data_IF_814643433478
#
_entry.id   IF_814643433478
#
_cell.length_a   1.000
_cell.length_b   1.000
_cell.length_c   1.000
_cell.angle_alpha   90.00
_cell.angle_beta   90.00
_cell.angle_gamma   90.00
#
_symmetry.space_group_name_H-M   'P 1'
#
loop_
_entity.id
_entity.type
_entity.pdbx_description
1 polymer ?
#
# COMPACT_ATOMS: atom_id res chain seq x y z
N UNK A 1 -24.69 22.73 -28.02
CA UNK A 1 -23.97 21.94 -27.82
C UNK A 1 -23.07 21.19 -28.10
N UNK A 2 -22.68 21.53 -29.37
CA UNK A 2 -21.36 20.85 -30.06
C UNK A 2 -20.43 22.08 -29.54
N UNK A 3 -19.95 23.08 -29.15
CA UNK A 3 -18.89 23.46 -28.65
C UNK A 3 -18.77 23.10 -27.14
N UNK A 4 -19.68 22.95 -26.41
CA UNK A 4 -19.40 22.71 -24.54
C UNK A 4 -18.78 21.23 -24.84
N UNK A 5 -19.00 20.24 -25.43
CA UNK A 5 -18.36 19.20 -25.83
C UNK A 5 -16.90 19.21 -26.67
N UNK A 6 -16.68 19.95 -27.54
CA UNK A 6 -15.64 20.37 -28.31
C UNK A 6 -14.21 20.68 -27.00
N UNK A 7 -15.11 21.72 -25.86
CA UNK A 7 -14.07 22.41 -24.97
C UNK A 7 -13.94 21.22 -23.82
N UNK A 8 -14.86 20.91 -23.40
CA UNK A 8 -14.60 19.79 -22.56
C UNK A 8 -15.04 18.59 -22.98
N UNK A 9 -13.92 17.85 -23.75
CA UNK A 9 -14.19 16.40 -24.40
C UNK A 9 -14.63 15.47 -23.10
N UNK A 10 -14.54 15.57 -21.48
CA UNK A 10 -14.55 14.42 -20.26
C UNK A 10 -12.89 14.53 -20.17
N UNK A 11 -12.34 14.48 -19.09
CA UNK A 11 -11.43 14.31 -17.79
C UNK A 11 -10.43 13.51 -17.92
N UNK A 12 -11.17 11.97 -18.14
CA UNK A 12 -10.47 10.95 -18.27
C UNK A 12 -9.64 10.41 -18.81
N UNK A 13 -8.43 10.60 -18.34
CA UNK A 13 -6.56 9.96 -19.36
C UNK A 13 -6.66 8.51 -19.37
N UNK A 14 -6.46 8.03 -20.36
CA UNK A 14 -5.79 6.82 -20.84
C UNK A 14 -4.59 6.59 -19.85
N UNK A 15 -3.79 6.88 -19.88
CA UNK A 15 -2.67 7.24 -18.89
C UNK A 15 -2.28 8.62 -18.29
N UNK A 16 -2.32 8.92 -16.69
CA UNK A 16 -2.17 9.94 -16.44
C UNK A 16 -0.58 10.30 -16.25
N UNK A 17 -0.89 11.07 -16.76
CA UNK A 17 1.02 11.90 -16.86
C UNK A 17 1.41 12.61 -15.95
N UNK A 18 0.33 13.19 -14.72
CA UNK A 18 0.38 14.01 -13.79
C UNK A 18 0.39 15.41 -14.21
N UNK A 19 0.26 15.89 -15.59
CA UNK A 19 -0.24 16.98 -15.65
C UNK A 19 -1.49 17.75 -14.93
N UNK A 20 -1.96 18.49 -15.02
CA UNK A 20 -3.98 18.94 -14.18
C UNK A 20 -4.43 19.09 -15.37
N UNK A 21 -4.03 18.73 -16.61
CA UNK A 21 -4.99 18.81 -18.10
C UNK A 21 -6.17 17.31 -17.81
N UNK A 22 -5.82 16.63 -16.82
CA UNK A 22 -6.80 15.48 -17.02
C UNK A 22 -7.31 14.87 -15.78
N UNK A 23 -7.97 14.01 -15.23
CA UNK A 23 -8.48 13.35 -14.18
C UNK A 23 -8.48 12.32 -14.42
N UNK A 24 -8.24 10.98 -13.82
CA UNK A 24 -8.12 9.54 -13.52
C UNK A 24 -9.27 9.27 -12.60
N UNK A 25 -9.58 8.16 -12.03
CA UNK A 25 -10.00 6.67 -11.25
C UNK A 25 -9.42 6.21 -10.88
N UNK A 26 -8.99 5.69 -9.78
CA UNK A 26 -8.63 4.52 -9.31
C UNK A 26 -9.56 3.69 -8.17
N UNK A 27 -8.69 2.53 -8.30
CA UNK A 27 -9.67 1.46 -7.33
C UNK A 27 -8.53 0.82 -6.76
N UNK A 28 -9.61 0.38 -5.43
CA UNK A 28 -8.70 -0.12 -4.45
C UNK A 28 -8.06 -1.70 -4.41
N UNK A 29 -6.73 -2.22 -4.41
CA UNK A 29 -6.66 -3.15 -4.73
C UNK A 29 -6.73 -4.70 -3.64
N UNK A 30 -7.35 -3.52 -2.91
CA UNK A 30 -7.34 -4.33 -1.70
C UNK A 30 -6.57 -4.09 -0.38
N UNK A 31 -7.34 -4.60 0.96
CA UNK A 31 -5.97 -4.97 2.27
C UNK A 31 -6.40 -5.56 2.61
N UNK A 32 -4.62 -6.17 3.84
CA UNK A 32 -4.58 -7.18 4.78
C UNK A 32 -4.48 -6.34 5.89
N UNK A 33 -4.96 -6.58 7.35
CA UNK A 33 -5.00 -6.43 8.72
C UNK A 33 -3.31 -7.47 9.10
N UNK A 34 -2.79 -6.90 9.62
CA UNK A 34 -1.87 -7.08 11.02
C UNK A 34 -2.29 -8.16 11.41
N UNK A 35 -3.16 -7.83 11.78
CA UNK A 35 -4.36 -9.21 13.09
C UNK A 35 -4.07 -10.48 12.43
N UNK A 36 -4.22 -10.00 10.77
CA UNK A 36 -4.48 -11.25 10.03
C UNK A 36 -2.98 -12.40 10.06
N UNK A 37 -2.06 -11.43 10.42
CA UNK A 37 -0.63 -11.87 9.88
C UNK A 37 -0.24 -12.34 11.48
N UNK A 38 -0.97 -11.90 12.81
CA UNK A 38 -0.47 -12.26 13.91
C UNK A 38 -1.07 -13.52 14.37
N UNK A 39 -2.67 -13.48 13.53
CA UNK A 39 -3.31 -14.75 13.98
C UNK A 39 -4.41 -14.32 15.32
N UNK A 40 -4.16 -12.48 15.25
CA UNK A 40 -5.23 -12.18 16.24
C UNK A 40 -6.35 -12.21 16.14
N UNK A 41 -7.63 -12.55 16.69
CA UNK A 41 -8.71 -12.57 16.24
C UNK A 41 -9.57 -10.95 16.71
N UNK A 42 -9.12 -11.63 17.75
CA UNK A 42 -9.83 -10.22 18.83
C UNK A 42 -8.42 -9.95 20.05
N UNK A 43 -7.99 -8.45 19.74
CA UNK A 43 -7.24 -7.88 20.12
C UNK A 43 -7.07 -7.82 21.94
N UNK A 44 -8.74 -7.59 22.21
CA UNK A 44 -9.16 -7.16 23.76
C UNK A 44 -9.04 -8.77 24.26
N UNK A 45 -9.14 -9.59 23.88
CA UNK A 45 -9.06 -10.84 24.29
C UNK A 45 -7.88 -11.56 24.66
N UNK A 46 -7.31 -11.14 23.41
CA UNK A 46 -5.41 -11.42 23.73
C UNK A 46 -5.06 -10.64 24.96
N UNK A 47 -5.24 -9.32 24.88
CA UNK A 47 -4.51 -9.14 25.80
C UNK A 47 -4.73 -9.39 27.03
N UNK A 48 -6.20 -9.64 27.68
CA UNK A 48 -7.00 -9.88 28.60
C UNK A 48 -6.32 -11.61 28.93
N UNK A 49 -5.98 -12.01 28.19
CA UNK A 49 -5.27 -13.65 28.09
C UNK A 49 -3.78 -13.37 28.84
N UNK A 50 -3.39 -12.59 29.14
CA UNK A 50 -1.91 -12.09 29.13
C UNK A 50 -1.16 -11.96 27.49
N UNK A 51 -1.55 -12.34 26.68
CA UNK A 51 -0.89 -11.93 25.10
C UNK A 51 -0.03 -10.37 25.33
N UNK A 52 0.93 -10.61 24.37
CA UNK A 52 1.85 -9.78 24.14
C UNK A 52 2.41 -9.97 22.82
N UNK A 53 1.86 -8.33 21.57
CA UNK A 53 3.09 -8.92 20.58
C UNK A 53 4.26 -8.90 20.81
N UNK A 54 4.77 -8.39 21.38
CA UNK A 54 6.21 -7.87 21.12
C UNK A 54 6.69 -7.36 22.57
N UNK A 55 8.29 -7.84 23.03
CA UNK A 55 8.83 -7.86 24.07
C UNK A 55 9.95 -7.36 23.57
N UNK A 56 10.55 -6.36 23.87
CA UNK A 56 11.73 -5.87 23.60
C UNK A 56 13.14 -6.38 24.67
N UNK A 57 12.65 -6.77 25.39
CA UNK A 57 13.66 -6.96 26.91
C UNK A 57 13.79 -9.13 26.65
N UNK A 58 13.21 -8.90 25.67
CA UNK A 58 12.83 -10.82 25.78
C UNK A 58 13.30 -11.13 23.95
N UNK A 59 12.78 -10.34 23.02
CA UNK A 59 13.17 -9.93 21.66
C UNK A 59 11.95 -11.18 20.88
N UNK A 60 10.85 -11.10 22.11
CA UNK A 60 9.50 -11.88 21.62
C UNK A 60 8.16 -11.52 21.70
N UNK A 61 6.75 -12.29 21.51
CA UNK A 61 5.83 -12.14 21.90
C UNK A 61 5.25 -13.22 23.00
N UNK A 62 4.26 -13.06 23.51
CA UNK A 62 3.54 -13.56 24.68
C UNK A 62 2.24 -13.86 24.01
N UNK A 63 1.94 -15.71 23.52
CA UNK A 63 0.35 -15.58 23.19
C UNK A 63 0.86 -15.40 21.30
N UNK A 64 1.63 -14.54 20.97
CA UNK A 64 1.89 -14.95 19.77
C UNK A 64 3.59 -14.98 19.05
N UNK A 65 4.15 -15.38 18.01
CA UNK A 65 5.18 -15.18 18.05
C UNK A 65 5.48 -14.62 16.95
N UNK A 66 4.73 -13.92 15.89
CA UNK A 66 5.35 -13.36 14.70
C UNK A 66 6.24 -11.99 14.83
N UNK A 67 6.40 -11.08 15.75
CA UNK A 67 7.34 -10.36 16.01
C UNK A 67 8.84 -10.48 16.76
N UNK A 68 8.61 -12.05 17.27
CA UNK A 68 9.86 -12.45 17.60
C UNK A 68 11.03 -12.18 16.80
N UNK A 69 12.64 -12.37 17.56
CA UNK A 69 13.66 -11.67 16.93
C UNK A 69 13.88 -10.29 15.64
N UNK A 70 13.47 -9.03 16.30
CA UNK A 70 12.46 -8.60 15.50
C UNK A 70 13.47 -7.49 14.67
N UNK A 71 14.72 -7.71 14.78
CA UNK A 71 16.06 -7.21 14.02
C UNK A 71 16.46 -8.13 13.27
N UNK A 72 15.68 -9.57 13.31
CA UNK A 72 16.28 -10.13 12.35
C UNK A 72 15.93 -10.45 10.73
N UNK A 73 17.08 -9.62 10.11
CA UNK A 73 16.62 -9.37 8.52
C UNK A 73 15.89 -10.66 7.88
N UNK A 74 16.23 -11.92 8.13
CA UNK A 74 15.94 -12.76 7.42
C UNK A 74 14.07 -13.06 7.93
N UNK A 75 13.95 -13.06 9.14
CA UNK A 75 12.55 -13.01 9.64
C UNK A 75 11.99 -11.90 9.41
N UNK A 76 12.59 -10.99 9.11
CA UNK A 76 11.69 -9.28 8.43
C UNK A 76 11.15 -10.07 7.14
N UNK A 77 11.92 -10.18 6.31
CA UNK A 77 11.87 -10.61 5.17
C UNK A 77 11.04 -12.04 4.86
N UNK A 78 10.78 -12.93 5.94
CA UNK A 78 9.78 -13.98 5.71
C UNK A 78 8.31 -13.45 6.28
N UNK A 79 8.09 -12.08 7.15
CA UNK A 79 6.80 -11.17 7.39
C UNK A 79 6.87 -10.80 6.05
N UNK A 80 7.16 -10.18 5.08
CA UNK A 80 7.29 -9.59 3.84
C UNK A 80 6.59 -10.29 3.05
N UNK A 81 7.06 -12.01 3.16
CA UNK A 81 6.54 -12.46 2.22
C UNK A 81 5.32 -13.24 2.74
N UNK A 82 4.59 -13.34 3.93
CA UNK A 82 3.78 -13.75 4.76
C UNK A 82 2.86 -12.88 3.65
N UNK A 83 3.47 -11.88 4.08
CA UNK A 83 1.79 -10.16 3.82
C UNK A 83 1.58 -10.46 2.65
N UNK A 84 3.15 -10.67 1.62
CA UNK A 84 2.64 -10.77 -0.11
C UNK A 84 1.67 -12.38 -0.25
N UNK A 85 2.25 -13.01 0.54
CA UNK A 85 1.18 -14.35 0.03
C UNK A 85 -0.49 -14.25 0.56
N UNK A 86 -0.29 -13.49 1.93
CA UNK A 86 -1.72 -13.38 2.22
C UNK A 86 -2.95 -12.47 1.70
N UNK A 87 -2.17 -11.49 0.56
CA UNK A 87 -2.68 -10.33 -0.02
C UNK A 87 -3.01 -11.63 -1.16
N UNK A 88 -2.37 -12.29 -2.14
CA UNK A 88 -2.25 -12.95 -3.19
C UNK A 88 -3.51 -13.75 -2.77
N UNK A 89 -3.51 -14.44 -1.62
CA UNK A 89 -4.39 -15.30 -1.99
C UNK A 89 -5.88 -15.02 -1.70
N UNK A 90 -6.08 -13.09 -1.22
CA UNK A 90 -7.16 -12.98 -0.90
C UNK A 90 -7.92 -11.96 -2.02
N UNK A 91 -6.74 -11.25 -2.72
CA UNK A 91 -7.13 -10.47 -3.98
C UNK A 91 -6.24 -10.89 -5.57
N UNK A 92 -5.75 -11.76 -5.56
CA UNK A 92 -4.60 -11.88 -6.50
C UNK A 92 -3.21 -11.28 -6.39
N UNK A 93 -2.26 -11.48 -7.20
CA UNK A 93 -1.17 -10.92 -6.98
C UNK A 93 -1.42 -9.17 -7.13
N UNK A 94 -0.06 -8.96 -6.39
CA UNK A 94 0.36 -7.90 -6.01
C UNK A 94 0.30 -6.81 -7.57
N UNK A 95 -0.36 -5.63 -7.92
CA UNK A 95 0.80 -4.50 -9.18
C UNK A 95 1.61 -5.03 -9.15
N UNK A 96 2.63 -4.83 -10.63
CA UNK A 96 3.56 -4.68 -10.49
C UNK A 96 4.11 -3.24 -10.20
N UNK A 97 5.47 -3.03 -9.64
CA UNK A 97 5.63 -1.81 -8.98
C UNK A 97 6.11 -0.94 -10.14
N UNK A 98 5.13 0.07 -9.68
CA UNK A 98 5.28 1.12 -11.28
C UNK A 98 7.20 1.41 -11.63
N UNK A 99 7.55 2.10 -12.66
CA UNK A 99 8.49 2.21 -13.23
C UNK A 99 9.38 3.32 -12.25
N UNK A 100 10.49 3.75 -12.03
CA UNK A 100 10.69 5.25 -11.43
C UNK A 100 11.02 5.69 -12.96
N UNK A 101 10.07 6.30 -13.50
CA UNK A 101 10.57 7.09 -14.66
C UNK A 101 10.06 8.61 -14.59
N UNK A 102 10.03 8.60 -13.24
CA UNK A 102 9.89 10.47 -13.07
C UNK A 102 10.70 11.20 -13.34
N UNK A 103 10.38 12.21 -14.33
CA UNK A 103 11.53 12.76 -14.87
C UNK A 103 11.48 14.17 -14.06
N UNK A 104 11.63 14.92 -13.08
CA UNK A 104 11.97 16.57 -12.87
C UNK A 104 11.63 17.86 -14.18
N UNK A 105 12.34 17.27 -15.06
CA UNK A 105 12.64 18.52 -16.26
C UNK A 105 11.60 18.84 -16.70
N UNK A 106 11.10 17.57 -17.63
CA UNK A 106 9.61 17.37 -18.24
C UNK A 106 8.36 17.88 -17.34
N UNK A 107 8.72 17.17 -16.12
CA UNK A 107 7.59 17.30 -15.03
C UNK A 107 6.84 18.75 -15.21
N UNK A 108 8.25 19.91 -14.40
CA UNK A 108 8.05 20.97 -14.28
C UNK A 108 8.17 22.00 -15.58
N UNK A 109 8.75 21.64 -16.43
CA UNK A 109 8.68 22.65 -17.97
C UNK A 109 7.46 23.27 -18.35
N UNK A 110 6.41 23.05 -18.12
CA UNK A 110 4.89 23.52 -18.60
C UNK A 110 4.61 24.25 -17.31
N UNK A 111 4.93 24.50 -15.95
CA UNK A 111 4.45 25.11 -14.52
C UNK A 111 4.75 26.30 -14.84
N UNK A 112 5.41 27.05 -15.75
CA UNK A 112 6.03 28.77 -15.74
C UNK A 112 5.27 29.49 -16.69
N UNK A 113 4.36 29.17 -16.96
CA UNK A 113 3.44 30.10 -17.84
C UNK A 113 1.72 30.53 -17.62
N UNK A 114 2.00 31.07 -16.08
CA UNK A 114 0.32 31.71 -16.87
C UNK A 114 0.66 32.41 -14.60
N UNK A 115 1.36 33.78 -15.16
CA UNK A 115 0.96 35.26 -14.31
C UNK A 115 -0.07 35.25 -15.02
#
# INVERSE_FOLDING_TARGET
DEPCVAANPGGACLDPTGRGDCTYSYENAGEIRIDELEGITDYQVFIRLGGKEYDRKTDRGYGTNFWDSFMDKTRAAGRVAAARKLFADKYGPDAPTPPCDFNFTEFYSNASTTE
#
